data_IF_053752481231
#
_entry.id   IF_053752481231
#
_cell.length_a   1.000
_cell.length_b   1.000
_cell.length_c   1.000
_cell.angle_alpha   90.00
_cell.angle_beta   90.00
_cell.angle_gamma   90.00
#
_symmetry.space_group_name_H-M   'P 1'
#
loop_
_entity.id
_entity.type
_entity.pdbx_description
1 polymer ?
#
# COMPACT_ATOMS: atom_id res chain seq x y z
N UNK A 1 93.16 50.10 3.74
CA UNK A 1 92.69 50.89 3.08
C UNK A 1 92.04 50.15 1.94
N UNK A 2 90.47 50.48 1.13
CA UNK A 2 89.71 49.73 0.68
C UNK A 2 90.15 49.24 -0.89
N UNK A 3 89.66 48.22 -1.17
CA UNK A 3 89.39 47.66 -2.78
C UNK A 3 88.69 46.83 -2.66
N UNK A 4 87.28 47.92 -3.70
CA UNK A 4 86.25 47.13 -4.12
C UNK A 4 86.44 46.18 -5.08
N UNK A 5 85.62 44.84 -4.74
CA UNK A 5 85.54 44.14 -6.36
C UNK A 5 84.19 43.69 -6.20
N UNK A 6 83.56 44.17 -7.01
CA UNK A 6 81.55 43.95 -7.49
C UNK A 6 82.33 42.37 -8.12
N UNK A 7 81.42 41.53 -7.43
CA UNK A 7 80.80 40.58 -8.33
C UNK A 7 79.25 40.14 -8.29
N UNK A 8 78.95 39.85 -9.86
CA UNK A 8 77.95 39.86 -10.22
C UNK A 8 77.02 38.84 -10.18
N UNK A 9 75.57 39.24 -9.98
CA UNK A 9 74.99 38.65 -9.64
C UNK A 9 74.57 36.80 -10.73
N UNK A 10 74.65 35.81 -9.99
CA UNK A 10 73.92 34.64 -10.59
C UNK A 10 73.62 33.55 -9.47
N UNK A 11 71.55 33.43 -10.21
CA UNK A 11 71.78 31.76 -9.83
C UNK A 11 71.17 31.68 -8.11
N UNK A 12 69.71 32.71 -7.37
CA UNK A 12 68.83 32.58 -6.72
C UNK A 12 67.67 32.14 -7.47
N UNK A 13 67.76 30.82 -8.35
CA UNK A 13 65.90 30.45 -8.85
C UNK A 13 66.46 29.29 -8.97
N UNK A 14 66.64 28.18 -8.03
CA UNK A 14 66.83 27.05 -7.73
C UNK A 14 65.92 26.24 -6.39
N UNK A 15 65.36 27.25 -5.96
CA UNK A 15 64.61 26.46 -4.55
C UNK A 15 62.94 26.57 -3.96
N UNK A 16 62.41 26.91 -5.89
CA UNK A 16 61.04 26.52 -5.89
C UNK A 16 60.73 25.35 -6.84
N UNK A 17 61.76 24.20 -7.15
CA UNK A 17 61.07 23.29 -8.20
C UNK A 17 60.89 21.76 -7.46
N UNK A 18 60.98 21.55 -6.01
CA UNK A 18 60.63 20.20 -5.79
C UNK A 18 59.61 19.96 -4.86
N UNK A 19 58.55 19.46 -5.41
CA UNK A 19 57.54 18.76 -4.34
C UNK A 19 56.40 19.67 -4.81
N UNK A 20 55.75 19.76 -5.39
CA UNK A 20 54.43 18.66 -5.78
C UNK A 20 54.62 17.52 -6.28
N UNK A 21 54.81 16.73 -5.16
CA UNK A 21 54.25 15.56 -5.18
C UNK A 21 52.46 15.56 -5.59
N UNK A 22 52.18 15.60 -6.67
CA UNK A 22 51.33 15.34 -6.61
C UNK A 22 50.41 13.74 -6.60
N UNK A 23 50.10 13.44 -5.52
CA UNK A 23 49.74 12.13 -4.84
C UNK A 23 48.67 12.07 -5.70
N UNK A 24 48.89 11.22 -7.44
CA UNK A 24 47.59 10.41 -7.87
C UNK A 24 47.69 9.24 -7.04
N UNK A 25 47.00 9.06 -5.73
CA UNK A 25 46.50 7.97 -5.50
C UNK A 25 46.39 7.44 -5.91
N UNK A 26 46.64 5.79 -5.78
CA UNK A 26 46.18 4.48 -6.54
C UNK A 26 44.89 4.74 -5.95
N UNK A 27 44.04 4.71 -7.41
CA UNK A 27 42.72 4.61 -7.39
C UNK A 27 42.19 3.42 -7.67
N UNK A 28 41.41 2.45 -6.57
CA UNK A 28 41.16 1.16 -6.25
C UNK A 28 39.70 1.23 -6.34
N UNK A 29 39.22 -0.04 -5.89
CA UNK A 29 37.79 -0.19 -6.12
C UNK A 29 36.92 0.73 -5.24
N UNK A 30 36.00 1.26 -6.04
CA UNK A 30 35.01 2.14 -5.44
C UNK A 30 33.43 1.60 -5.69
N UNK A 31 32.52 2.76 -5.05
CA UNK A 31 31.00 2.81 -5.60
C UNK A 31 30.68 1.57 -5.35
N UNK A 32 31.08 0.95 -4.78
CA UNK A 32 30.14 -0.60 -4.63
C UNK A 32 28.79 -0.25 -3.64
N UNK A 33 28.02 -1.05 -4.62
CA UNK A 33 26.52 -0.42 -4.30
C UNK A 33 25.64 -1.71 -4.66
N UNK A 34 24.40 -1.77 -3.84
CA UNK A 34 23.60 -3.34 -4.29
C UNK A 34 22.07 -3.14 -4.29
N UNK A 35 21.46 -3.54 -5.82
CA UNK A 35 19.84 -3.60 -5.80
C UNK A 35 19.59 -4.55 -5.43
N UNK A 36 18.14 -4.45 -4.61
CA UNK A 36 17.68 -5.38 -4.41
C UNK A 36 16.34 -4.75 -3.74
N UNK A 37 15.33 -5.71 -5.00
CA UNK A 37 13.86 -5.43 -4.45
C UNK A 37 13.56 -5.42 -3.13
N UNK A 38 12.87 -4.27 -2.52
CA UNK A 38 11.95 -4.00 -0.88
C UNK A 38 11.75 -5.40 -1.05
N UNK A 39 10.61 -5.74 -1.90
CA UNK A 39 9.53 -6.78 -2.14
C UNK A 39 9.53 -7.58 -3.09
N UNK A 40 9.30 -9.18 -3.06
CA UNK A 40 9.16 -9.96 -4.28
C UNK A 40 8.20 -10.73 -4.05
N UNK A 41 6.85 -11.43 -4.59
CA UNK A 41 6.46 -12.62 -4.81
C UNK A 41 6.40 -13.89 -4.65
N UNK A 42 6.44 -14.46 -3.58
CA UNK A 42 6.88 -15.77 -3.44
C UNK A 42 6.66 -16.86 -4.84
N UNK A 43 7.13 -17.69 -5.09
CA UNK A 43 7.48 -18.26 -6.50
C UNK A 43 8.13 -17.69 -8.19
N UNK A 44 8.57 -16.35 -7.87
CA UNK A 44 9.08 -15.76 -9.02
C UNK A 44 10.37 -15.78 -8.93
N UNK A 45 10.84 -15.19 -10.14
CA UNK A 45 12.15 -15.15 -10.34
C UNK A 45 12.63 -13.79 -10.24
N UNK A 46 13.50 -13.36 -9.08
CA UNK A 46 14.37 -12.34 -8.79
C UNK A 46 15.80 -11.77 -9.62
N UNK A 47 15.76 -10.33 -9.91
CA UNK A 47 17.26 -9.89 -10.31
C UNK A 47 17.87 -9.14 -9.35
N UNK A 48 18.95 -9.74 -8.21
CA UNK A 48 19.58 -8.84 -7.66
C UNK A 48 21.14 -8.27 -8.23
N UNK A 49 21.56 -7.02 -8.28
CA UNK A 49 22.65 -6.61 -8.86
C UNK A 49 23.64 -5.76 -7.79
N UNK A 50 25.33 -6.04 -8.07
CA UNK A 50 26.31 -5.46 -7.46
C UNK A 50 26.94 -4.82 -8.58
N UNK A 51 26.90 -3.08 -8.12
CA UNK A 51 27.47 -2.72 -9.04
C UNK A 51 28.81 -1.75 -8.48
N UNK A 52 29.84 -1.79 -9.12
CA UNK A 52 31.42 -1.53 -8.26
C UNK A 52 32.08 -1.17 -9.85
N UNK A 53 32.85 0.10 -9.13
CA UNK A 53 33.73 0.36 -10.00
C UNK A 53 35.25 0.16 -9.70
N UNK A 54 35.88 -0.69 -10.50
CA UNK A 54 37.40 -1.12 -10.12
C UNK A 54 38.72 -0.13 -10.36
N UNK A 55 38.17 1.04 -11.51
CA UNK A 55 39.34 2.22 -11.62
C UNK A 55 40.52 1.49 -11.83
N UNK A 56 41.40 1.38 -11.26
CA UNK A 56 42.61 0.16 -11.79
C UNK A 56 42.72 -0.51 -11.54
N UNK A 57 42.39 -1.21 -10.81
CA UNK A 57 42.27 -3.14 -10.13
C UNK A 57 41.71 -3.79 -11.58
N UNK A 58 42.28 -4.82 -11.22
CA UNK A 58 41.35 -5.56 -12.19
C UNK A 58 40.18 -6.47 -11.06
N UNK A 59 39.31 -7.47 -11.60
CA UNK A 59 38.50 -7.93 -10.34
C UNK A 59 39.07 -9.41 -10.23
N UNK A 60 38.98 -9.98 -8.83
CA UNK A 60 39.80 -11.02 -8.32
C UNK A 60 38.40 -12.38 -7.75
N UNK A 61 37.29 -11.30 -7.14
CA UNK A 61 35.46 -12.26 -6.75
C UNK A 61 34.79 -10.93 -6.40
N UNK A 62 33.53 -11.62 -7.10
CA UNK A 62 32.44 -11.34 -6.68
C UNK A 62 31.88 -12.67 -5.85
N UNK A 63 31.11 -12.15 -4.45
CA UNK A 63 30.84 -13.05 -3.59
C UNK A 63 29.27 -12.67 -3.29
N UNK A 64 28.47 -13.32 -3.07
CA UNK A 64 27.21 -13.25 -2.60
C UNK A 64 26.67 -14.15 -1.54
N UNK A 65 25.98 -13.66 -0.39
CA UNK A 65 25.75 -14.52 0.41
C UNK A 65 24.09 -13.97 1.55
N UNK A 66 23.74 -14.69 1.95
CA UNK A 66 23.03 -15.03 2.67
C UNK A 66 23.22 -16.24 3.91
N UNK A 67 23.46 -15.39 5.12
CA UNK A 67 24.01 -15.88 6.10
C UNK A 67 25.29 -16.40 5.91
N UNK A 68 25.58 -17.49 4.62
CA UNK A 68 26.16 -18.30 4.21
C UNK A 68 26.55 -17.59 3.01
N UNK A 69 27.82 -18.02 2.44
CA UNK A 69 27.93 -17.81 0.94
C UNK A 69 27.22 -18.88 -0.12
N UNK A 70 26.23 -18.29 -1.32
CA UNK A 70 25.60 -19.01 -2.45
C UNK A 70 25.95 -18.84 -4.06
N UNK A 71 27.05 -17.81 -3.83
CA UNK A 71 27.26 -17.53 -4.82
C UNK A 71 28.77 -16.84 -5.05
N UNK A 72 29.52 -17.55 -5.82
CA UNK A 72 31.08 -16.98 -6.48
C UNK A 72 31.04 -16.70 -7.86
N UNK A 73 31.76 -15.82 -8.46
CA UNK A 73 32.43 -15.27 -9.64
C UNK A 73 33.46 -14.66 -9.47
N UNK A 74 34.46 -16.08 -10.00
CA UNK A 74 36.35 -15.50 -10.22
C UNK A 74 36.11 -15.62 -11.64
N UNK A 75 37.19 -14.88 -11.89
CA UNK A 75 36.93 -14.50 -13.48
C UNK A 75 37.93 -15.17 -14.09
N UNK A 76 39.06 -15.64 -13.05
CA UNK A 76 40.55 -16.48 -13.52
C UNK A 76 40.17 -17.86 -13.47
N UNK A 77 38.89 -18.17 -13.18
CA UNK A 77 38.52 -19.87 -12.89
C UNK A 77 37.69 -20.15 -14.24
N UNK A 78 37.84 -21.76 -14.23
CA UNK A 78 36.91 -22.34 -15.07
C UNK A 78 35.85 -23.62 -14.90
N UNK A 79 34.68 -23.79 -14.78
CA UNK A 79 34.29 -22.00 -14.69
C UNK A 79 33.81 -21.25 -13.90
N UNK A 80 33.86 -20.04 -14.13
CA UNK A 80 34.00 -18.54 -13.45
C UNK A 80 32.78 -18.43 -12.19
N UNK A 81 31.74 -19.24 -12.39
CA UNK A 81 30.56 -19.24 -11.28
C UNK A 81 30.43 -20.81 -10.54
N UNK A 82 30.64 -20.39 -9.06
CA UNK A 82 30.31 -21.74 -8.19
C UNK A 82 29.12 -20.94 -7.07
N UNK A 83 28.23 -22.16 -7.22
CA UNK A 83 27.22 -22.07 -6.56
C UNK A 83 27.04 -22.74 -5.15
N UNK A 84 26.71 -22.25 -3.88
CA UNK A 84 26.46 -23.39 -2.61
C UNK A 84 25.10 -23.32 -2.16
N UNK A 85 24.65 -24.30 -1.41
CA UNK A 85 24.03 -24.35 -0.88
C UNK A 85 22.50 -24.29 -1.38
N UNK A 86 21.24 -24.24 -0.40
CA UNK A 86 19.84 -24.83 -1.20
C UNK A 86 19.57 -22.99 -2.06
N UNK A 87 19.91 -22.24 -1.48
CA UNK A 87 19.86 -20.80 -2.39
C UNK A 87 20.76 -21.06 -2.97
N UNK A 88 21.64 -21.70 -3.46
CA UNK A 88 22.75 -21.84 -4.74
C UNK A 88 22.11 -22.45 -6.03
N UNK A 89 20.94 -23.80 -5.67
CA UNK A 89 20.33 -24.46 -6.48
C UNK A 89 19.34 -23.92 -7.02
N UNK A 90 18.71 -22.09 -6.56
CA UNK A 90 18.14 -21.51 -7.42
C UNK A 90 18.91 -20.78 -8.10
N UNK A 91 20.12 -20.34 -8.12
CA UNK A 91 20.60 -19.59 -8.78
C UNK A 91 20.57 -19.86 -10.61
N UNK A 92 20.01 -19.21 -11.33
CA UNK A 92 20.01 -18.99 -12.90
C UNK A 92 21.75 -18.62 -13.46
N UNK A 93 22.23 -20.09 -13.61
CA UNK A 93 23.81 -19.68 -14.14
C UNK A 93 23.92 -18.92 -15.27
N UNK A 94 22.92 -19.57 -16.53
CA UNK A 94 23.22 -18.67 -18.32
C UNK A 94 22.40 -16.86 -17.85
N UNK A 95 21.69 -16.97 -15.97
CA UNK A 95 21.46 -15.28 -16.58
C UNK A 95 22.07 -14.82 -15.36
N UNK A 96 23.09 -15.11 -14.60
CA UNK A 96 23.95 -14.56 -13.76
C UNK A 96 25.41 -14.04 -13.98
N UNK A 97 25.64 -13.47 -13.78
CA UNK A 97 27.82 -12.55 -13.85
C UNK A 97 28.32 -12.37 -12.83
N UNK A 98 29.10 -11.57 -13.23
CA UNK A 98 30.03 -11.11 -12.43
C UNK A 98 29.41 -9.93 -11.65
N UNK A 99 28.12 -9.15 -12.24
CA UNK A 99 28.07 -7.96 -11.76
C UNK A 99 26.38 -8.37 -11.05
N UNK A 100 25.64 -9.49 -11.55
CA UNK A 100 24.59 -9.84 -11.51
C UNK A 100 24.14 -11.33 -10.84
N UNK A 101 23.14 -11.41 -10.14
CA UNK A 101 22.82 -12.90 -9.61
C UNK A 101 21.10 -13.01 -9.82
N UNK A 102 20.93 -13.95 -10.44
CA UNK A 102 19.25 -14.45 -10.84
C UNK A 102 19.07 -15.03 -9.73
N UNK A 103 18.16 -15.48 -9.44
CA UNK A 103 17.20 -16.76 -7.81
C UNK A 103 15.93 -17.02 -8.78
N UNK A 104 16.03 -17.83 -8.95
CA UNK A 104 14.27 -18.33 -9.36
C UNK A 104 13.65 -19.02 -8.26
N UNK A 105 11.94 -18.81 -8.09
CA UNK A 105 11.64 -19.66 -7.34
C UNK A 105 11.73 -19.36 -5.89
N UNK A 106 11.96 -17.96 -5.62
CA UNK A 106 11.42 -17.44 -4.21
C UNK A 106 10.91 -17.64 -3.25
N UNK A 107 10.91 -18.26 -2.26
CA UNK A 107 10.28 -18.93 -1.16
C UNK A 107 9.85 -17.98 0.02
N UNK A 108 9.10 -17.39 0.64
CA UNK A 108 9.29 -17.08 2.05
C UNK A 108 10.48 -16.70 2.55
N UNK A 109 10.83 -18.01 3.41
CA UNK A 109 12.23 -18.28 3.83
C UNK A 109 13.27 -18.02 3.32
N UNK A 110 13.23 -17.50 1.82
CA UNK A 110 14.52 -16.49 1.24
C UNK A 110 14.21 -14.91 1.93
N UNK A 111 13.26 -14.49 2.29
CA UNK A 111 12.88 -13.43 3.24
C UNK A 111 14.74 -13.21 3.99
N UNK A 112 15.66 -11.97 3.74
CA UNK A 112 16.58 -11.46 5.02
C UNK A 112 17.29 -10.43 4.00
N UNK A 113 18.49 -10.93 5.16
CA UNK A 113 19.66 -9.51 4.37
C UNK A 113 20.76 -10.26 3.75
N UNK A 114 20.69 -9.74 2.56
CA UNK A 114 21.98 -10.53 1.24
C UNK A 114 22.83 -9.46 1.63
N UNK A 115 23.92 -10.27 0.90
CA UNK A 115 25.25 -9.36 1.28
C UNK A 115 26.26 -9.40 -0.17
N UNK A 116 26.44 -8.30 -0.99
CA UNK A 116 27.69 -8.41 -1.85
C UNK A 116 29.06 -8.23 -1.80
N UNK A 117 29.97 -8.96 -1.48
CA UNK A 117 31.43 -8.82 -1.53
C UNK A 117 32.03 -8.80 -3.01
N UNK A 118 32.79 -7.68 -3.26
CA UNK A 118 33.63 -7.20 -4.36
C UNK A 118 34.97 -7.30 -3.63
N UNK A 119 36.49 -7.94 -4.34
CA UNK A 119 37.58 -7.66 -3.81
C UNK A 119 38.28 -7.34 -5.47
N UNK A 120 38.96 -6.41 -5.51
CA UNK A 120 40.06 -6.30 -6.32
C UNK A 120 40.94 -6.99 -6.20
N UNK A 121 41.75 -6.96 -7.36
CA UNK A 121 43.20 -7.29 -7.51
C UNK A 121 44.40 -6.30 -7.31
N UNK A 122 45.45 -6.45 -7.97
CA UNK A 122 46.22 -5.82 -7.99
C UNK A 122 46.13 -4.62 -8.98
N UNK A 123 46.41 -2.90 -8.50
CA UNK A 123 47.14 -2.87 -7.42
C UNK A 123 46.51 -2.75 -6.05
N UNK A 124 45.50 -2.76 -5.75
CA UNK A 124 44.67 -1.90 -4.43
C UNK A 124 44.55 -3.00 -3.22
N UNK A 125 44.00 -4.65 -3.94
CA UNK A 125 43.49 -5.96 -2.85
C UNK A 125 42.49 -4.94 -2.19
N UNK A 126 41.55 -4.92 -2.75
CA UNK A 126 40.44 -3.85 -1.41
C UNK A 126 39.95 -5.07 -1.69
N UNK A 127 38.92 -5.03 -0.48
CA UNK A 127 37.57 -5.63 -0.69
C UNK A 127 36.57 -4.85 -0.06
N UNK A 128 35.69 -4.69 -0.19
CA UNK A 128 34.15 -3.82 -0.16
C UNK A 128 33.11 -4.48 0.21
N UNK A 129 32.14 -5.00 0.91
CA UNK A 129 30.79 -5.49 1.71
C UNK A 129 29.66 -4.51 1.79
N UNK A 130 28.59 -5.03 0.76
CA UNK A 130 27.43 -4.29 1.15
C UNK A 130 26.19 -5.06 1.25
N UNK A 131 25.14 -4.53 1.63
CA UNK A 131 23.91 -5.23 1.92
C UNK A 131 22.74 -4.45 1.83
N UNK A 132 21.82 -5.49 1.48
CA UNK A 132 20.26 -5.11 0.89
C UNK A 132 19.44 -5.87 1.61
N UNK A 133 18.46 -5.32 2.11
CA UNK A 133 17.37 -6.52 2.81
C UNK A 133 15.73 -7.02 1.67
N UNK A 134 15.72 -8.29 1.42
CA UNK A 134 14.89 -8.47 0.44
C UNK A 134 13.86 -9.20 1.56
N UNK A 135 12.30 -8.67 1.02
CA UNK A 135 11.22 -9.76 1.63
C UNK A 135 10.58 -10.47 0.45
N UNK A 136 10.04 -11.42 0.54
CA UNK A 136 9.33 -12.56 -0.31
C UNK A 136 8.16 -12.90 0.35
N UNK A 137 6.89 -11.84 -0.36
CA UNK A 137 5.92 -11.87 0.24
C UNK A 137 4.63 -13.16 -0.50
N UNK A 138 4.33 -13.94 0.70
CA UNK A 138 3.17 -14.64 -0.16
C UNK A 138 1.65 -13.67 0.07
N UNK A 139 1.13 -13.37 -1.41
CA UNK A 139 0.37 -12.39 -1.53
C UNK A 139 -0.97 -12.58 -1.54
N UNK A 140 -2.47 -12.22 -0.60
CA UNK A 140 -3.17 -12.85 -0.59
C UNK A 140 -3.87 -13.37 -1.97
N UNK A 141 -4.80 -14.26 -2.24
CA UNK A 141 -5.44 -14.92 -3.29
C UNK A 141 -6.74 -14.44 -3.30
N UNK A 142 -7.03 -12.77 -4.29
CA UNK A 142 -8.35 -12.47 -4.40
C UNK A 142 -8.62 -11.25 -3.74
N UNK A 143 -9.42 -10.66 -4.26
CA UNK A 143 -9.48 -9.09 -3.35
C UNK A 143 -10.65 -9.05 -2.12
N UNK A 144 -10.36 -7.96 -1.56
CA UNK A 144 -11.19 -7.70 0.01
C UNK A 144 -12.56 -8.03 -0.21
N UNK A 145 -13.13 -8.42 1.09
CA UNK A 145 -14.66 -8.35 1.24
C UNK A 145 -14.86 -7.46 2.15
N UNK A 146 -15.69 -6.45 1.68
CA UNK A 146 -16.45 -5.61 2.82
C UNK A 146 -17.83 -6.14 3.07
N UNK A 147 -18.05 -5.94 4.24
CA UNK A 147 -19.17 -6.09 4.75
C UNK A 147 -19.56 -5.01 5.77
N UNK A 148 -20.92 -4.68 5.51
CA UNK A 148 -21.31 -3.69 6.10
C UNK A 148 -22.78 -4.00 6.68
N UNK A 149 -23.48 -3.87 8.30
CA UNK A 149 -24.66 -4.32 8.95
C UNK A 149 -25.84 -3.55 8.18
N UNK A 150 -26.00 -2.35 7.62
CA UNK A 150 -27.56 -1.72 6.79
C UNK A 150 -26.95 -1.09 5.59
N UNK A 151 -27.99 -1.02 4.76
CA UNK A 151 -27.83 -0.35 3.37
C UNK A 151 -28.27 0.82 3.25
N UNK A 152 -28.43 1.68 4.81
CA UNK A 152 -29.43 2.90 4.99
C UNK A 152 -28.98 3.73 6.34
N UNK A 153 -29.05 4.70 6.42
CA UNK A 153 -28.58 5.42 7.67
C UNK A 153 -28.83 6.83 7.65
N UNK A 154 -29.59 7.12 8.59
CA UNK A 154 -29.81 8.50 9.44
C UNK A 154 -28.67 9.23 9.73
N UNK A 155 -28.50 10.52 9.44
CA UNK A 155 -27.29 11.30 10.27
C UNK A 155 -27.52 11.22 11.75
N UNK A 156 -26.16 11.09 12.42
CA UNK A 156 -25.94 10.46 13.89
C UNK A 156 -25.63 9.04 13.87
N UNK A 157 -26.52 8.38 12.59
CA UNK A 157 -26.22 7.16 13.26
C UNK A 157 -24.74 6.33 13.35
N UNK A 158 -24.28 5.30 13.65
CA UNK A 158 -23.36 4.36 13.56
C UNK A 158 -22.93 3.48 12.21
N UNK A 159 -22.11 3.61 11.67
CA UNK A 159 -22.00 2.64 10.67
C UNK A 159 -20.89 1.89 11.04
N UNK A 160 -21.41 0.29 11.18
CA UNK A 160 -20.54 -0.72 11.91
C UNK A 160 -20.55 -1.77 10.30
N UNK A 161 -19.09 -1.92 10.25
CA UNK A 161 -18.38 -3.24 9.64
C UNK A 161 -17.31 -3.89 9.17
N UNK A 162 -16.91 -4.51 8.45
CA UNK A 162 -15.35 -4.91 8.31
C UNK A 162 -14.71 -5.05 6.64
N UNK A 163 -13.71 -4.74 6.52
CA UNK A 163 -12.54 -5.75 5.41
C UNK A 163 -12.05 -6.33 5.38
N UNK A 164 -12.26 -7.82 5.10
CA UNK A 164 -11.27 -8.79 5.12
C UNK A 164 -10.90 -8.89 4.01
N UNK A 165 -9.37 -9.11 4.53
CA UNK A 165 -8.72 -9.65 3.01
C UNK A 165 -8.49 -10.75 3.31
N UNK A 166 -8.13 -11.48 2.22
CA UNK A 166 -7.54 -12.93 2.49
C UNK A 166 -6.28 -13.04 3.14
N UNK A 167 -5.60 -13.52 3.00
CA UNK A 167 -4.10 -14.49 4.16
C UNK A 167 -3.85 -14.63 3.14
N UNK A 168 -2.75 -13.82 3.73
CA UNK A 168 -1.46 -13.74 3.16
C UNK A 168 0.22 -13.55 3.99
N UNK A 169 1.23 -13.11 3.41
CA UNK A 169 2.25 -13.02 4.18
C UNK A 169 3.50 -11.90 3.89
N UNK A 170 3.59 -10.56 4.10
CA UNK A 170 2.80 -10.40 5.69
C UNK A 170 1.78 -9.63 5.59
N UNK A 171 1.02 -9.08 6.91
CA UNK A 171 -0.41 -9.70 6.54
C UNK A 171 -0.58 -8.22 5.75
N UNK A 172 -2.04 -8.01 5.10
CA UNK A 172 -2.04 -6.57 4.62
C UNK A 172 -1.99 -5.21 5.41
N UNK A 173 -2.09 -4.24 4.88
CA UNK A 173 -1.98 -3.10 5.63
C UNK A 173 -3.19 -2.38 4.73
N UNK A 174 -4.82 -2.04 5.68
CA UNK A 174 -6.33 -1.92 5.10
C UNK A 174 -6.17 -0.68 5.94
N UNK A 175 -6.67 0.39 4.50
CA UNK A 175 -6.75 1.83 5.21
C UNK A 175 -8.80 2.12 4.60
N UNK A 176 -9.22 2.81 5.60
CA UNK A 176 -10.70 3.25 4.88
C UNK A 176 -10.91 4.79 4.30
N UNK A 177 -11.50 5.05 3.62
CA UNK A 177 -11.94 6.23 2.72
C UNK A 177 -13.62 6.25 2.59
N UNK A 178 -13.94 7.39 3.11
CA UNK A 178 -15.20 7.70 3.00
C UNK A 178 -15.70 8.84 2.24
N UNK A 179 -16.36 8.71 0.87
CA UNK A 179 -16.18 9.96 -0.19
C UNK A 179 -14.96 10.64 -0.56
N UNK A 180 -13.83 9.35 -0.68
CA UNK A 180 -12.72 9.88 -0.85
C UNK A 180 -12.05 11.00 0.78
N UNK A 181 -12.51 10.82 1.72
CA UNK A 181 -11.71 11.19 2.99
C UNK A 181 -10.90 10.34 3.89
N UNK A 182 -9.83 9.77 3.97
CA UNK A 182 -9.25 9.15 5.10
C UNK A 182 -10.18 9.38 6.26
N UNK A 183 -10.34 7.65 6.79
CA UNK A 183 -10.98 7.98 8.49
C UNK A 183 -10.21 6.27 8.88
N UNK A 184 -9.94 6.45 9.56
CA UNK A 184 -9.18 5.69 10.48
C UNK A 184 -9.96 4.17 11.11
N UNK A 185 -9.15 3.12 10.99
CA UNK A 185 -9.91 1.89 11.37
C UNK A 185 -10.11 1.64 12.89
N UNK A 186 -11.21 1.41 12.88
CA UNK A 186 -11.34 1.09 14.75
C UNK A 186 -10.71 0.44 15.49
N UNK A 187 -10.77 -0.80 14.46
CA UNK A 187 -9.82 -2.30 15.29
C UNK A 187 -9.17 -3.00 14.02
N UNK A 188 -7.47 -3.19 14.17
CA UNK A 188 -6.82 -4.34 12.89
C UNK A 188 -6.70 -5.39 13.74
N UNK A 189 -6.98 -6.40 13.15
CA UNK A 189 -7.07 -7.55 13.89
C UNK A 189 -6.46 -8.85 12.52
N UNK A 190 -5.22 -9.76 13.14
CA UNK A 190 -4.31 -10.66 12.28
C UNK A 190 -5.32 -12.07 12.87
N UNK A 191 -5.77 -12.34 11.88
CA UNK A 191 -5.83 -13.65 12.25
C UNK A 191 -5.20 -14.94 11.40
N UNK A 192 -3.97 -15.49 12.16
CA UNK A 192 -3.75 -16.68 11.75
C UNK A 192 -4.26 -18.02 10.87
N UNK A 193 -3.92 -17.76 9.80
CA UNK A 193 -4.21 -19.50 9.10
C UNK A 193 -2.99 -20.06 8.91
N UNK A 194 -2.92 -21.66 9.42
CA UNK A 194 -1.92 -22.02 8.97
C UNK A 194 -2.69 -22.69 7.60
N UNK A 195 -2.05 -22.43 6.55
CA UNK A 195 -2.28 -22.83 5.28
C UNK A 195 -0.70 -23.51 4.84
N UNK A 196 -0.86 -24.82 4.64
CA UNK A 196 0.44 -25.76 4.62
C UNK A 196 1.04 -25.89 5.63
N UNK A 197 1.93 -25.61 4.94
CA UNK A 197 3.53 -25.69 6.16
C UNK A 197 3.77 -23.99 6.53
N UNK A 198 2.96 -22.85 5.87
CA UNK A 198 3.07 -21.40 5.86
C UNK A 198 2.61 -20.63 6.27
N UNK A 199 2.38 -20.21 7.83
CA UNK A 199 1.69 -19.06 8.29
C UNK A 199 1.68 -18.27 7.63
N UNK A 200 0.03 -18.02 7.21
CA UNK A 200 -0.32 -16.65 6.43
C UNK A 200 -1.30 -15.73 7.57
N UNK A 201 -1.54 -15.00 7.42
CA UNK A 201 -2.53 -13.99 8.07
C UNK A 201 -3.43 -13.13 7.09
N UNK A 202 -4.76 -13.69 7.54
CA UNK A 202 -6.07 -12.92 7.33
C UNK A 202 -6.15 -11.78 8.02
N UNK A 203 -5.96 -10.25 7.01
CA UNK A 203 -6.50 -9.31 7.80
C UNK A 203 -8.31 -8.73 7.73
N UNK A 204 -8.17 -8.50 8.96
CA UNK A 204 -9.75 -8.22 9.56
C UNK A 204 -9.78 -6.68 9.60
N UNK A 205 -9.80 -5.78 8.88
CA UNK A 205 -10.26 -4.38 9.82
C UNK A 205 -11.75 -4.06 10.41
N UNK A 206 -12.07 -3.10 11.26
CA UNK A 206 -13.22 -3.04 11.73
C UNK A 206 -13.15 -1.42 11.23
N UNK A 207 -14.55 -1.20 11.00
CA UNK A 207 -15.17 0.23 10.90
C UNK A 207 -16.20 0.70 11.70
N UNK A 208 -16.09 1.47 12.81
CA UNK A 208 -17.09 1.73 13.95
C UNK A 208 -17.02 3.34 13.52
N UNK A 209 -18.08 4.05 12.63
CA UNK A 209 -17.63 5.09 12.39
C UNK A 209 -19.40 6.17 12.50
N UNK A 210 -19.53 7.45 13.48
CA UNK A 210 -21.23 7.82 13.35
C UNK A 210 -20.77 8.76 12.10
N UNK A 211 -22.18 8.46 11.67
CA UNK A 211 -22.58 9.37 10.62
C UNK A 211 -23.16 11.05 11.05
N UNK A 212 -22.21 12.39 10.48
CA UNK A 212 -22.38 13.48 10.09
C UNK A 212 -23.01 14.06 9.38
N UNK A 213 -23.49 15.29 9.12
CA UNK A 213 -24.03 15.74 8.12
C UNK A 213 -22.89 16.01 6.65
N UNK A 214 -21.74 16.55 7.21
CA UNK A 214 -21.05 16.26 5.75
C UNK A 214 -20.94 15.06 5.51
N UNK A 215 -21.19 13.41 5.82
CA UNK A 215 -20.57 11.85 5.63
C UNK A 215 -21.60 12.20 4.69
N UNK A 216 -22.47 12.19 4.12
CA UNK A 216 -23.72 12.40 3.10
C UNK A 216 -23.48 13.38 1.76
N UNK A 217 -22.45 12.79 0.42
CA UNK A 217 -22.78 13.49 -0.41
C UNK A 217 -23.56 12.98 -1.71
N UNK A 218 -24.69 14.16 -1.61
CA UNK A 218 -25.84 13.69 -2.85
C UNK A 218 -26.70 12.37 -2.48
N UNK A 219 -26.64 12.60 -0.91
CA UNK A 219 -27.83 11.30 -0.16
C UNK A 219 -27.33 9.94 -0.33
N UNK A 220 -25.78 10.29 -0.32
CA UNK A 220 -25.18 8.50 -0.60
C UNK A 220 -23.86 8.73 0.33
N UNK A 221 -23.62 7.56 1.08
CA UNK A 221 -22.49 7.23 1.53
C UNK A 221 -21.50 6.18 1.25
N UNK A 222 -20.72 6.48 0.06
CA UNK A 222 -19.29 5.84 -0.38
C UNK A 222 -18.20 5.08 1.12
N UNK A 223 -18.19 4.08 0.92
CA UNK A 223 -17.26 3.33 1.70
C UNK A 223 -16.44 2.84 0.89
N UNK A 224 -14.86 3.14 0.80
CA UNK A 224 -14.16 2.03 0.43
C UNK A 224 -13.13 1.61 1.18
N UNK A 225 -12.83 0.35 1.24
CA UNK A 225 -11.65 -0.25 2.24
C UNK A 225 -10.25 -0.37 0.87
N UNK A 226 -9.20 -0.11 1.06
CA UNK A 226 -8.14 -0.38 0.20
C UNK A 226 -6.83 -0.97 0.82
N UNK A 227 -6.73 -2.38 0.35
CA UNK A 227 -5.86 -3.57 0.66
C UNK A 227 -4.63 -3.23 0.12
N UNK A 228 -3.48 -3.09 0.86
CA UNK A 228 -2.11 -3.34 -0.02
C UNK A 228 -1.27 -4.14 0.92
N UNK A 229 -0.35 -4.80 0.17
CA UNK A 229 1.25 -5.53 0.28
C UNK A 229 2.18 -4.96 0.01
N UNK A 230 2.90 -4.05 0.56
CA UNK A 230 3.91 -3.40 -0.25
C UNK A 230 3.29 -2.72 -1.83
N UNK A 231 4.66 -3.05 -2.96
CA UNK A 231 3.96 -2.36 -4.00
C UNK A 231 3.53 -3.98 -5.22
N UNK A 232 3.05 -5.13 -4.44
CA UNK A 232 2.80 -6.05 -5.36
C UNK A 232 1.64 -6.36 -5.04
N UNK A 233 0.54 -6.39 -3.88
CA UNK A 233 -0.70 -6.48 -3.94
C UNK A 233 -1.35 -4.80 -3.43
N UNK A 234 -2.16 -4.64 -4.62
CA UNK A 234 -2.94 -3.18 -4.31
C UNK A 234 -4.51 -3.58 -4.77
N UNK A 235 -5.52 -3.62 -4.12
CA UNK A 235 -7.17 -4.08 -4.35
C UNK A 235 -7.85 -3.51 -3.45
N UNK A 236 -8.68 -3.34 -3.91
CA UNK A 236 -10.18 -2.66 -2.90
C UNK A 236 -11.55 -3.16 -3.18
N UNK A 237 -12.27 -2.68 -2.17
CA UNK A 237 -13.67 -3.07 -1.92
C UNK A 237 -14.65 -1.70 -1.76
N UNK A 238 -15.70 -1.85 -2.14
CA UNK A 238 -16.38 -0.39 -1.87
C UNK A 238 -17.76 -0.89 -1.56
N UNK A 239 -18.27 0.10 -1.02
CA UNK A 239 -19.92 0.31 -0.82
C UNK A 239 -20.61 1.45 -1.07
N UNK A 240 -22.00 1.61 -1.23
CA UNK A 240 -22.67 2.65 -1.48
C UNK A 240 -23.91 2.61 -0.31
N UNK A 241 -24.10 3.09 0.42
CA UNK A 241 -25.11 3.21 1.40
C UNK A 241 -25.87 4.44 0.86
N UNK A 242 -27.36 4.37 1.62
CA UNK A 242 -28.34 5.38 1.20
C UNK A 242 -28.88 6.38 2.43
N UNK A 243 -28.76 7.28 2.16
CA UNK A 243 -28.95 8.52 3.53
C UNK A 243 -30.68 8.14 3.72
N UNK A 244 -30.86 7.86 5.17
CA UNK A 244 -32.19 7.73 5.35
C UNK A 244 -32.41 8.99 5.69
N UNK A 245 -33.69 9.15 4.95
CA UNK A 245 -34.86 10.78 5.28
C UNK A 245 -35.50 10.62 6.15
N UNK A 246 -36.28 11.23 6.88
CA UNK A 246 -37.30 11.50 7.71
C UNK A 246 -38.74 11.26 6.33
N UNK A 247 -39.52 10.22 6.53
CA UNK A 247 -40.60 10.27 6.34
C UNK A 247 -41.71 11.57 6.69
N UNK A 248 -41.92 12.44 6.31
CA UNK A 248 -42.62 13.51 6.94
C UNK A 248 -44.37 13.11 6.31
N UNK A 249 -45.15 12.93 7.50
CA UNK A 249 -46.19 12.43 6.93
C UNK A 249 -46.93 13.85 6.43
N UNK A 250 -48.05 13.48 5.77
CA UNK A 250 -49.03 14.66 5.34
C UNK A 250 -49.79 15.00 6.64
N UNK A 251 -49.75 16.20 7.22
CA UNK A 251 -51.11 16.65 7.91
C UNK A 251 -52.09 17.07 7.32
N UNK A 252 -53.16 16.02 6.71
CA UNK A 252 -54.56 16.69 6.23
C UNK A 252 -55.15 17.22 7.58
N UNK A 253 -55.21 18.41 7.82
CA UNK A 253 -55.92 18.90 8.50
C UNK A 253 -57.05 19.06 8.41
N UNK A 254 -57.84 18.36 9.06
CA UNK A 254 -59.63 18.55 9.27
C UNK A 254 -59.87 19.66 9.84
N UNK A 255 -60.05 21.12 9.10
CA UNK A 255 -60.50 21.94 9.64
C UNK A 255 -61.86 22.07 9.95
N UNK A 256 -62.42 21.69 10.74
CA UNK A 256 -64.03 21.77 11.46
C UNK A 256 -64.24 23.56 11.60
N UNK A 257 -65.23 23.62 11.13
CA UNK A 257 -65.55 24.92 10.40
C UNK A 257 -66.94 24.57 12.14
N UNK A 258 -66.91 25.15 13.11
CA UNK A 258 -67.76 25.26 14.09
C UNK A 258 -68.39 26.58 13.85
N UNK A 259 -69.59 27.31 13.30
CA UNK A 259 -70.49 28.51 13.25
C UNK A 259 -71.38 28.30 14.07
N UNK A 260 -71.44 28.92 15.34
CA UNK A 260 -71.91 29.37 15.72
C UNK A 260 -72.22 30.76 15.72
N UNK A 261 -73.52 31.23 15.40
CA UNK A 261 -74.04 32.40 15.00
C UNK A 261 -75.81 32.66 15.27
N UNK A 262 -76.09 32.63 16.62
CA UNK A 262 -77.26 33.18 17.54
C UNK A 262 -78.55 33.83 16.23
N UNK A 263 -79.60 33.37 16.67
CA UNK A 263 -80.58 33.75 17.30
C UNK A 263 -81.86 35.09 16.08
N UNK A 264 -82.81 34.15 16.12
CA UNK A 264 -84.19 34.72 15.84
C UNK A 264 -85.42 34.23 15.96
N UNK A 265 -86.46 34.50 17.11
CA UNK A 265 -87.15 34.61 17.83
C UNK A 265 -88.57 34.62 16.28
N UNK A 266 -89.38 33.48 16.60
CA UNK A 266 -90.80 33.68 16.31
C UNK A 266 -91.47 32.49 16.46
N UNK A 267 -92.59 32.64 17.61
CA UNK A 267 -93.60 31.69 18.20
C UNK A 267 -94.35 30.65 16.75
N UNK A 268 -95.51 29.83 17.30
CA UNK A 268 -96.02 28.87 16.48
C UNK A 268 -97.34 29.41 16.04
N UNK A 269 -97.95 28.56 15.34
CA UNK A 269 -99.40 28.55 14.48
C UNK A 269 -99.66 26.63 14.10
N UNK A 270 -100.61 26.34 14.62
CA UNK A 270 -101.25 25.16 14.20
C UNK A 270 -102.10 25.83 13.20
N UNK A 271 -102.32 25.23 12.27
CA UNK A 271 -103.80 24.40 11.31
C UNK A 271 -103.51 23.20 10.33
N UNK A 272 -104.13 22.22 11.03
CA UNK A 272 -105.11 21.48 9.97
C UNK A 272 -104.70 20.50 8.94
N UNK A 273 -104.72 19.41 8.74
CA UNK A 273 -105.33 18.29 7.92
C UNK A 273 -106.02 18.05 6.52
N UNK A 274 -106.12 17.02 6.01
CA UNK A 274 -106.56 16.16 4.55
C UNK A 274 -105.90 16.51 3.33
N UNK A 275 -105.97 15.74 3.11
CA UNK A 275 -106.25 14.24 3.01
C UNK A 275 -105.88 12.92 2.03
N UNK A 276 -106.28 12.09 2.73
CA UNK A 276 -105.76 10.70 1.84
C UNK A 276 -106.69 10.53 0.97
N UNK A 277 -106.29 9.95 -0.33
CA UNK A 277 -107.02 8.92 -1.55
C UNK A 277 -106.10 9.27 -2.69
N UNK A 278 -105.70 8.86 -3.68
CA UNK A 278 -106.07 6.83 -4.21
C UNK A 278 -104.93 6.05 -4.41
N UNK A 279 -105.61 5.01 -3.88
CA UNK A 279 -104.77 3.68 -4.25
C UNK A 279 -105.96 3.59 -5.26
N UNK A 280 -105.34 3.63 -7.04
CA UNK A 280 -106.00 2.91 -7.82
C UNK A 280 -104.72 3.47 -9.23
N UNK A 281 -104.32 2.42 -9.86
CA UNK A 281 -104.30 1.59 -10.92
C UNK A 281 -102.81 0.62 -11.37
N UNK A 282 -103.50 -0.50 -11.29
CA UNK A 282 -102.51 -1.63 -11.43
C UNK A 282 -101.20 -1.28 -12.70
N UNK A 283 -100.37 -2.35 -12.13
CA UNK A 283 -99.58 -3.69 -13.16
C UNK A 283 -100.27 -3.46 -14.51
N UNK A 284 -99.03 -3.12 -15.19
CA UNK A 284 -98.49 -3.65 -16.36
C UNK A 284 -97.41 -3.37 -17.30
N UNK A 285 -96.38 -4.08 -16.79
CA UNK A 285 -95.77 -4.26 -17.78
C UNK A 285 -93.94 -5.25 -17.00
#
# INVERSE_FOLDING_TARGET
MRSAVRYRETRSASLLCVLLIAVTGVRGLSNVSIDIPLAVAAGTTVNMTCRYDLQSDTLYTVKWYKGSEFFRYVPKELPPIAVFGELGAKVVRNRSDEHRVVLKDVQPNHTGKYRCEVSGDSPSFNTVMVSGYMHVASLPNGRPQLRIEKMRYAVGDTVRGNCTVPSGNPPANVTWTVNGTPVNSSSIKFINEAIGDHQQHTTVAELDLETMQDSFSNGRLQILCHANVFHLYKETAEVSLKEERPRLASVLGTRESSYIGSGTKCTPEYFYITAMTALLLCNLR
#
